data_IF_229717020136
#
_entry.id   IF_229717020136
#
_cell.length_a   1.000
_cell.length_b   1.000
_cell.length_c   1.000
_cell.angle_alpha   90.00
_cell.angle_beta   90.00
_cell.angle_gamma   90.00
#
_symmetry.space_group_name_H-M   'P 1'
#
loop_
_entity.id
_entity.type
_entity.pdbx_description
1 polymer ?
#
# COMPACT_ATOMS: atom_id res chain seq x y z
N UNK A 1 -7.19 21.37 -3.70
CA UNK A 1 -5.58 21.60 -3.58
C UNK A 1 -5.20 21.37 -5.46
N UNK A 2 -3.92 21.52 -5.92
CA UNK A 2 -3.69 21.36 -6.77
C UNK A 2 -3.11 20.07 -7.11
N UNK A 3 -2.77 19.53 -8.53
CA UNK A 3 -2.16 18.15 -8.54
C UNK A 3 0.01 18.03 -7.80
N UNK A 4 0.20 19.50 -7.84
CA UNK A 4 1.29 19.58 -7.26
C UNK A 4 1.29 19.07 -6.06
N UNK A 5 0.35 19.66 -5.00
CA UNK A 5 0.34 20.30 -3.75
C UNK A 5 0.03 18.81 -3.09
N UNK A 6 -0.99 17.57 -3.91
CA UNK A 6 -1.34 16.56 -4.13
C UNK A 6 -0.24 15.30 -4.21
N UNK A 7 0.85 15.73 -5.05
CA UNK A 7 2.26 15.06 -4.99
C UNK A 7 2.94 15.01 -4.07
N UNK A 8 3.09 16.56 -3.75
CA UNK A 8 3.45 16.55 -2.49
C UNK A 8 3.21 15.60 -1.00
N UNK A 9 1.88 15.86 -0.61
CA UNK A 9 1.36 14.89 -0.01
C UNK A 9 1.25 13.54 0.49
N UNK A 10 0.93 13.20 -1.27
CA UNK A 10 0.48 11.25 -1.30
C UNK A 10 2.35 11.02 -1.39
N UNK A 11 3.49 11.89 -2.03
CA UNK A 11 5.01 11.45 -2.29
C UNK A 11 4.80 11.08 -3.45
N UNK A 12 3.55 10.83 -4.67
CA UNK A 12 3.59 10.31 -6.02
C UNK A 12 3.90 11.21 -6.70
N UNK A 13 4.50 11.05 -8.20
CA UNK A 13 4.70 12.47 -8.97
C UNK A 13 3.32 12.22 -9.65
N UNK A 14 2.72 13.82 -10.16
CA UNK A 14 1.93 14.43 -10.86
C UNK A 14 1.36 13.45 -11.87
N UNK A 15 2.76 12.65 -12.76
CA UNK A 15 2.23 11.70 -13.96
C UNK A 15 2.01 10.54 -13.31
N UNK A 16 2.11 10.18 -11.99
CA UNK A 16 1.59 8.62 -11.47
C UNK A 16 0.13 9.15 -11.06
N UNK A 17 -0.17 10.44 -10.37
CA UNK A 17 -1.39 10.56 -10.53
C UNK A 17 -2.85 10.75 -11.68
N UNK A 18 -1.91 11.36 -12.67
CA UNK A 18 -2.64 11.50 -13.87
C UNK A 18 -2.83 9.88 -14.39
N UNK A 19 -1.74 9.39 -14.43
CA UNK A 19 -2.16 8.02 -14.24
C UNK A 19 -2.78 6.92 -14.15
N UNK A 20 -3.26 7.55 -12.82
CA UNK A 20 -4.23 6.36 -11.94
C UNK A 20 -5.87 6.86 -12.08
N UNK A 21 -5.51 8.63 -12.84
CA UNK A 21 -6.97 8.80 -13.26
C UNK A 21 -7.13 8.20 -15.10
N UNK A 22 -6.46 7.90 -15.36
CA UNK A 22 -6.50 7.46 -16.80
C UNK A 22 -7.06 5.70 -16.20
N UNK A 23 -6.75 5.14 -15.84
CA UNK A 23 -6.78 3.86 -15.54
C UNK A 23 -8.24 3.55 -14.71
N UNK A 24 -8.71 4.64 -13.84
CA UNK A 24 -9.81 4.45 -13.20
C UNK A 24 -10.11 4.10 -12.11
N UNK A 25 -8.39 4.38 -11.49
CA UNK A 25 -7.96 3.96 -10.11
C UNK A 25 -8.47 5.67 -9.30
N UNK A 26 -8.43 6.91 -9.76
CA UNK A 26 -8.70 8.32 -8.94
C UNK A 26 -10.03 8.51 -9.88
N UNK A 27 -11.23 8.92 -9.82
CA UNK A 27 -12.45 9.69 -10.52
C UNK A 27 -12.16 10.90 -10.54
N UNK A 28 -13.37 11.26 -11.83
CA UNK A 28 -13.33 12.09 -12.63
C UNK A 28 -14.45 13.05 -11.61
N UNK A 29 -14.74 12.47 -10.82
CA UNK A 29 -15.59 13.13 -9.93
C UNK A 29 -14.86 13.52 -8.72
N UNK A 30 -13.68 13.16 -8.34
CA UNK A 30 -13.19 13.79 -7.21
C UNK A 30 -11.92 15.09 -7.05
N UNK A 31 -12.03 15.16 -8.82
CA UNK A 31 -11.73 16.63 -8.99
C UNK A 31 -12.88 17.29 -9.73
N UNK A 32 -13.38 19.08 -8.74
CA UNK A 32 -13.55 20.15 -9.65
C UNK A 32 -12.89 20.69 -10.71
N UNK A 33 -13.53 20.82 -11.65
CA UNK A 33 -13.52 21.67 -12.81
C UNK A 33 -13.19 22.91 -12.50
N UNK A 34 -12.67 23.89 -11.93
CA UNK A 34 -12.68 25.11 -11.92
C UNK A 34 -13.02 26.09 -13.34
N UNK A 35 -13.47 27.24 -13.21
CA UNK A 35 -13.94 27.98 -14.47
C UNK A 35 -12.83 28.16 -15.09
N UNK A 36 -11.43 28.07 -14.59
CA UNK A 36 -10.30 28.25 -15.51
C UNK A 36 -9.00 27.14 -16.12
N UNK A 37 -10.07 25.85 -16.29
CA UNK A 37 -9.89 24.44 -16.50
C UNK A 37 -8.69 23.82 -15.93
N UNK A 38 -8.38 24.56 -14.23
CA UNK A 38 -7.89 23.85 -13.64
C UNK A 38 -8.55 22.73 -12.56
N UNK A 39 -8.05 21.26 -12.70
CA UNK A 39 -8.98 20.56 -11.75
C UNK A 39 -8.38 20.95 -10.18
N UNK A 40 -9.10 20.80 -9.32
CA UNK A 40 -9.18 20.89 -7.71
C UNK A 40 -9.47 19.61 -6.88
N UNK A 41 -8.51 19.14 -6.10
CA UNK A 41 -8.39 17.86 -5.95
C UNK A 41 -8.88 17.59 -4.60
N UNK A 42 -9.79 17.19 -3.39
CA UNK A 42 -9.89 17.16 -2.01
C UNK A 42 -9.16 16.17 -1.40
N UNK A 43 -9.01 16.86 0.02
CA UNK A 43 -8.00 15.77 1.08
C UNK A 43 -8.26 14.35 1.16
N UNK A 44 -9.72 13.78 0.96
CA UNK A 44 -10.40 12.34 0.85
C UNK A 44 -9.48 11.73 -0.53
N UNK A 45 -8.96 12.72 -1.22
CA UNK A 45 -8.22 11.76 -2.16
C UNK A 45 -7.17 11.27 -1.59
N UNK A 46 -6.25 12.46 -0.67
CA UNK A 46 -5.14 12.05 -0.61
C UNK A 46 -5.27 10.83 0.02
N UNK A 47 -5.90 10.56 1.09
CA UNK A 47 -5.61 9.21 1.97
C UNK A 47 -6.04 8.14 1.12
N UNK A 48 -7.43 8.33 0.41
CA UNK A 48 -7.48 7.30 -0.80
C UNK A 48 -5.94 6.91 -1.58
N UNK A 49 -4.85 7.79 -1.96
CA UNK A 49 -4.00 7.38 -2.78
C UNK A 49 -3.18 6.35 -2.13
N UNK A 50 -2.95 7.38 -0.32
CA UNK A 50 -1.82 6.48 -0.08
C UNK A 50 -2.31 5.36 -0.03
N UNK A 51 -3.82 4.38 0.38
CA UNK A 51 -4.26 3.56 0.75
C UNK A 51 -4.03 2.74 -0.71
N UNK A 52 -4.23 3.39 -1.85
CA UNK A 52 -3.54 2.59 -3.47
C UNK A 52 -2.48 2.25 -3.27
N UNK A 53 -0.92 3.19 -2.74
CA UNK A 53 0.31 3.29 -2.19
C UNK A 53 0.85 1.79 -1.82
N UNK A 54 -0.43 2.09 -0.33
CA UNK A 54 0.02 0.76 0.20
C UNK A 54 -0.43 -0.42 -0.51
N UNK A 55 -1.74 -0.75 -0.43
CA UNK A 55 -1.94 -2.18 -1.47
C UNK A 55 -1.00 -1.97 -2.71
N UNK A 56 -0.57 -1.30 -3.50
CA UNK A 56 0.29 -1.70 -4.61
C UNK A 56 1.62 -2.54 -4.27
N UNK A 57 2.28 -1.84 -2.75
CA UNK A 57 3.62 -2.37 -1.67
C UNK A 57 3.38 -4.04 -1.50
N UNK A 58 2.21 -4.16 -1.35
CA UNK A 58 1.65 -5.22 -0.44
C UNK A 58 1.43 -6.44 -1.99
N UNK A 59 1.26 -6.33 -2.90
CA UNK A 59 1.18 -6.88 -4.01
C UNK A 59 -0.03 -7.31 -5.04
N UNK A 60 -0.70 -6.18 -4.77
CA UNK A 60 -1.84 -5.31 -5.73
C UNK A 60 -1.62 -4.36 -6.67
N UNK A 61 -2.61 -5.03 -7.97
CA UNK A 61 -2.26 -4.64 -9.20
C UNK A 61 -2.71 -3.46 -8.87
N UNK A 62 -2.81 -2.61 -10.18
CA UNK A 62 -3.53 -1.37 -10.15
C UNK A 62 -4.43 -1.80 -11.20
N UNK A 63 -5.06 -2.27 -11.53
CA UNK A 63 -6.12 -3.36 -12.12
C UNK A 63 -7.19 -3.53 -10.98
N UNK A 64 -6.63 -4.41 -10.53
CA UNK A 64 -7.43 -4.88 -9.32
C UNK A 64 -8.36 -3.18 -8.50
N UNK A 65 -7.47 -3.18 -8.06
CA UNK A 65 -7.83 -1.62 -7.18
C UNK A 65 -9.16 -1.24 -8.11
N UNK A 66 -8.68 -0.86 -9.47
CA UNK A 66 -9.45 -0.12 -10.60
C UNK A 66 -10.82 -0.71 -10.65
N UNK A 67 -10.74 -2.08 -10.53
CA UNK A 67 -11.65 -3.06 -11.00
C UNK A 67 -13.02 -3.32 -9.61
N UNK A 68 -12.28 -2.91 -8.48
CA UNK A 68 -12.85 -3.12 -6.95
C UNK A 68 -13.64 -1.38 -7.30
N UNK A 69 -12.90 -0.03 -7.41
CA UNK A 69 -13.37 1.00 -7.59
C UNK A 69 -14.38 1.05 -8.36
N UNK A 70 -14.57 0.85 -9.48
CA UNK A 70 -15.32 1.06 -10.35
C UNK A 70 -16.88 -0.10 -9.86
N UNK A 71 -16.53 -1.42 -9.86
CA UNK A 71 -17.49 -2.29 -9.34
C UNK A 71 -18.11 -1.38 -8.06
N UNK A 72 -17.47 -0.76 -7.27
CA UNK A 72 -18.18 0.13 -6.03
C UNK A 72 -19.27 1.13 -6.40
N UNK A 73 -18.67 2.12 -7.86
CA UNK A 73 -19.66 2.95 -8.00
C UNK A 73 -20.35 2.39 -9.07
N UNK A 74 -20.17 2.06 -10.19
CA UNK A 74 -21.28 0.99 -11.12
C UNK A 74 -22.05 0.30 -10.43
N UNK A 75 -23.50 0.47 -9.99
CA UNK A 75 -24.41 -0.89 -9.11
C UNK A 75 -24.55 -1.61 -10.02
N UNK A 76 -23.44 -2.15 -11.04
CA UNK A 76 -23.57 -3.42 -12.04
C UNK A 76 -23.46 -4.96 -10.84
N UNK A 77 -22.60 -5.04 -10.19
CA UNK A 77 -22.51 -5.79 -8.96
C UNK A 77 -23.45 -6.08 -7.93
N UNK A 78 -24.33 -7.28 -8.11
CA UNK A 78 -25.12 -7.66 -6.95
C UNK A 78 -24.23 -7.17 -5.57
N UNK A 79 -24.72 -7.17 -4.49
CA UNK A 79 -24.39 -6.91 -2.99
C UNK A 79 -23.51 -8.00 -2.61
N UNK A 80 -23.81 -9.52 -3.25
CA UNK A 80 -23.47 -10.40 -3.04
C UNK A 80 -21.51 -10.59 -3.72
N UNK A 81 -22.02 -10.01 -4.72
CA UNK A 81 -20.49 -10.18 -5.24
C UNK A 81 -19.65 -9.14 -4.82
N UNK A 82 -20.02 -8.21 -4.80
CA UNK A 82 -19.11 -7.02 -3.69
C UNK A 82 -18.68 -7.64 -2.51
N UNK A 83 -19.50 -8.22 -2.12
CA UNK A 83 -18.87 -9.43 -0.72
C UNK A 83 -18.07 -10.42 -1.46
N UNK A 84 -17.90 -10.91 -2.28
CA UNK A 84 -17.23 -11.94 -2.51
C UNK A 84 -15.81 -11.38 -3.42
N UNK A 85 -15.65 -10.59 -3.38
CA UNK A 85 -14.84 -9.47 -4.37
C UNK A 85 -14.10 -9.34 -2.77
N UNK A 86 -14.54 -8.96 -1.99
CA UNK A 86 -13.65 -8.31 -0.50
C UNK A 86 -13.08 -9.27 0.49
N UNK A 87 -13.93 -10.41 0.19
CA UNK A 87 -13.72 -11.56 0.93
C UNK A 87 -12.60 -12.44 0.11
N UNK A 88 -12.71 -12.51 -1.15
CA UNK A 88 -11.07 -12.69 -1.62
C UNK A 88 -10.24 -12.51 -1.43
N UNK A 89 -10.06 -11.04 -1.20
CA UNK A 89 -8.91 -9.51 -1.24
C UNK A 89 -8.72 -9.96 0.21
N UNK A 90 -9.17 -10.16 1.00
CA UNK A 90 -9.26 -10.39 2.67
C UNK A 90 -8.24 -11.61 2.54
N UNK A 91 -8.75 -12.67 1.76
CA UNK A 91 -7.75 -13.90 2.05
C UNK A 91 -6.50 -13.80 1.57
N UNK A 92 -6.31 -13.23 0.42
CA UNK A 92 -4.80 -12.93 -0.15
C UNK A 92 -4.31 -11.91 0.52
N UNK A 93 -5.02 -11.06 1.44
CA UNK A 93 -4.11 -10.27 2.57
C UNK A 93 -3.25 -10.99 3.43
N UNK A 94 -4.69 -11.67 4.24
CA UNK A 94 -4.13 -12.24 5.14
C UNK A 94 -3.51 -14.06 4.86
N UNK A 95 -3.28 -14.12 3.83
CA UNK A 95 -1.82 -15.17 3.54
C UNK A 95 -1.18 -14.55 3.09
N UNK A 96 -0.63 -13.12 2.70
CA UNK A 96 0.71 -12.53 3.02
C UNK A 96 0.94 -11.93 4.24
N UNK A 97 0.02 -12.05 4.82
CA UNK A 97 0.39 -11.79 6.48
C UNK A 97 0.89 -12.61 7.10
N UNK A 98 0.73 -13.64 6.90
CA UNK A 98 0.70 -14.91 6.97
C UNK A 98 2.50 -15.25 6.96
N UNK A 99 2.46 -15.39 5.71
CA UNK A 99 3.90 -15.77 4.62
C UNK A 99 5.14 -14.21 5.32
N UNK A 100 4.72 -13.03 5.88
CA UNK A 100 5.49 -12.14 6.05
C UNK A 100 5.98 -12.49 7.79
N UNK A 101 4.73 -12.92 8.56
CA UNK A 101 4.95 -13.36 9.65
C UNK A 101 6.63 -14.54 9.91
N UNK A 102 5.84 -15.17 9.04
CA UNK A 102 7.17 -16.60 9.00
C UNK A 102 8.48 -16.30 8.69
N UNK A 103 8.78 -14.94 7.50
CA UNK A 103 9.84 -14.23 7.25
C UNK A 103 10.14 -13.80 8.67
N UNK A 104 9.49 -13.02 9.06
CA UNK A 104 9.71 -12.15 10.62
C UNK A 104 10.44 -13.27 11.61
N UNK A 105 9.67 -14.08 12.11
CA UNK A 105 10.06 -15.38 12.97
C UNK A 105 11.27 -15.72 12.14
N UNK A 106 11.65 -16.15 11.56
CA UNK A 106 13.12 -16.69 11.08
C UNK A 106 14.22 -15.54 11.03
N UNK A 107 14.03 -14.25 10.33
CA UNK A 107 15.14 -13.35 10.95
C UNK A 107 15.22 -13.32 12.07
N UNK A 108 14.16 -13.30 12.93
CA UNK A 108 14.37 -12.70 14.87
C UNK A 108 15.08 -13.85 15.03
N UNK A 109 14.90 -15.15 14.64
CA UNK A 109 15.63 -16.01 15.56
C UNK A 109 17.07 -15.86 14.78
N UNK A 110 17.25 -15.68 13.95
CA UNK A 110 18.98 -15.88 13.17
C UNK A 110 19.48 -14.52 13.97
N UNK A 111 18.66 -13.21 14.03
CA UNK A 111 19.15 -11.68 14.64
C UNK A 111 19.55 -13.03 16.34
N UNK A 112 18.65 -13.51 17.00
CA UNK A 112 19.02 -13.99 18.45
C UNK A 112 20.91 -14.77 18.59
N UNK A 113 20.55 -16.04 17.29
CA UNK A 113 21.66 -16.83 17.32
C UNK A 113 22.96 -15.62 17.01
N UNK A 114 23.12 -14.69 16.32
CA UNK A 114 23.94 -13.82 16.14
C UNK A 114 24.28 -13.14 17.34
N UNK A 115 23.69 -12.61 17.56
CA UNK A 115 23.84 -11.74 19.09
C UNK A 115 24.49 -12.64 20.50
N UNK A 116 23.97 -13.89 20.13
CA UNK A 116 24.45 -14.75 21.05
C UNK A 116 26.31 -15.21 20.86
N UNK A 117 26.02 -15.59 19.67
CA UNK A 117 27.81 -15.73 18.70
C UNK A 117 28.88 -14.76 19.35
N UNK A 118 28.21 -13.27 19.10
CA UNK A 118 28.70 -11.88 19.47
C UNK A 118 29.08 -12.15 20.87
N UNK A 119 28.13 -12.81 21.20
CA UNK A 119 28.33 -12.35 23.23
C UNK A 119 29.74 -13.30 23.65
N UNK A 120 29.43 -14.58 23.10
CA UNK A 120 30.39 -15.52 23.40
C UNK A 120 32.03 -15.33 23.03
N UNK A 121 31.86 -15.30 21.60
CA UNK A 121 33.30 -14.79 21.06
C UNK A 121 34.06 -13.31 21.97
N UNK A 122 32.78 -12.15 22.17
CA UNK A 122 33.75 -10.68 23.38
C UNK A 122 34.18 -11.84 24.65
N UNK A 123 33.44 -12.65 24.93
CA UNK A 123 33.89 -13.54 26.27
C UNK A 123 35.17 -14.16 26.40
N UNK A 124 35.42 -15.31 25.33
CA UNK A 124 36.53 -15.47 25.04
C UNK A 124 37.79 -14.55 24.85
N UNK A 125 37.51 -13.66 24.24
CA UNK A 125 38.74 -12.34 24.20
C UNK A 125 38.97 -11.91 25.35
N UNK A 126 37.85 -11.75 26.21
CA UNK A 126 38.58 -11.00 27.78
C UNK A 126 39.24 -12.29 28.85
N UNK A 127 38.95 -13.25 28.38
CA UNK A 127 39.94 -14.51 29.38
C UNK A 127 41.28 -14.66 28.84
N UNK A 128 41.28 -14.22 27.71
CA UNK A 128 42.60 -14.60 26.96
C UNK A 128 43.80 -12.95 27.10
N UNK A 129 43.35 -11.58 27.67
CA UNK A 129 43.75 -10.71 27.73
C UNK A 129 44.32 -10.70 29.41
N UNK A 130 43.41 -11.17 30.27
CA UNK A 130 43.78 -11.35 31.90
C UNK A 130 45.16 -12.04 31.71
#
# INVERSE_FOLDING_TARGET
>A
MRIGELATKTGLSADTIRFYEKIGVIRAADCMRQKNNYRDYSEALVERLLLVKQAKSLGFTLQEISELTEAWEKNELSPAEKLSAIDLKLRQVNEKISELQQVEKYLSAKRKLLKAEIKSALKETCEVIS
#
